data_IF_019474861523
#
_entry.id   IF_019474861523
#
_cell.length_a   1.000
_cell.length_b   1.000
_cell.length_c   1.000
_cell.angle_alpha   90.00
_cell.angle_beta   90.00
_cell.angle_gamma   90.00
#
_symmetry.space_group_name_H-M   'P 1'
#
loop_
_entity.id
_entity.type
_entity.pdbx_description
1 polymer ?
#
# COMPACT_ATOMS: atom_id res chain seq x y z
N UNK A 1 -15.20 5.15 18.04
CA UNK A 1 -14.83 5.86 16.78
C UNK A 1 -12.84 6.05 16.73
N UNK A 2 -12.46 4.62 15.92
CA UNK A 2 -10.93 5.31 15.58
C UNK A 2 -10.74 6.45 14.87
N UNK A 3 -10.10 7.76 14.62
CA UNK A 3 -9.83 8.75 14.09
C UNK A 3 -9.07 8.42 12.86
N UNK A 4 -8.95 9.17 11.49
CA UNK A 4 -8.78 8.29 10.05
C UNK A 4 -7.51 8.22 10.51
N UNK A 5 -6.27 9.15 11.26
CA UNK A 5 -5.28 9.19 11.55
C UNK A 5 -4.53 8.06 12.07
N UNK A 6 -5.23 7.27 13.68
CA UNK A 6 -4.76 6.72 14.13
C UNK A 6 -4.91 5.34 13.21
N UNK A 7 -5.98 5.11 12.90
CA UNK A 7 -6.59 4.06 11.91
C UNK A 7 -5.57 3.66 10.61
N UNK A 8 -5.05 4.61 9.74
CA UNK A 8 -3.85 4.78 8.91
C UNK A 8 -2.44 4.51 9.67
N UNK A 9 -2.40 4.72 10.87
CA UNK A 9 -1.06 4.52 11.99
C UNK A 9 -1.32 3.56 12.13
N UNK A 10 -2.12 2.61 12.25
CA UNK A 10 -2.35 1.43 12.68
C UNK A 10 -2.42 0.17 11.67
N UNK A 11 -2.73 0.80 10.57
CA UNK A 11 -2.69 -0.25 9.11
C UNK A 11 -1.02 -0.56 9.00
N UNK A 12 -0.78 1.26 9.29
CA UNK A 12 0.89 1.36 8.14
C UNK A 12 1.71 0.35 8.98
N UNK A 13 1.82 0.58 10.57
CA UNK A 13 2.45 -0.30 11.19
C UNK A 13 2.33 -1.33 11.74
N UNK A 14 1.97 -2.35 10.93
CA UNK A 14 1.47 -3.79 10.85
C UNK A 14 2.71 -4.55 10.19
N UNK A 15 2.74 -5.55 10.12
CA UNK A 15 4.52 -5.94 9.70
C UNK A 15 4.19 -6.24 8.07
N UNK A 16 5.16 -5.76 7.59
CA UNK A 16 5.11 -6.41 6.23
C UNK A 16 5.33 -7.63 5.56
N UNK A 17 4.43 -8.36 5.93
CA UNK A 17 4.07 -10.14 5.63
C UNK A 17 2.96 -10.52 4.36
N UNK A 18 3.53 -11.25 3.84
CA UNK A 18 1.86 -11.94 3.52
C UNK A 18 0.98 -12.73 4.68
N UNK A 19 -0.07 -12.18 4.50
CA UNK A 19 -1.00 -13.27 4.63
C UNK A 19 -1.55 -13.85 3.99
N UNK A 20 -2.25 -15.65 4.68
CA UNK A 20 -2.77 -16.80 4.27
C UNK A 20 -4.29 -16.10 2.77
N UNK A 21 -4.64 -14.56 2.95
CA UNK A 21 -5.32 -14.54 1.80
C UNK A 21 -5.44 -12.62 1.59
N UNK A 22 -6.08 -11.80 0.79
CA UNK A 22 -5.63 -10.55 0.72
C UNK A 22 -7.03 -10.35 1.34
N UNK A 23 -7.80 -10.85 1.45
CA UNK A 23 -9.64 -10.37 2.45
C UNK A 23 -8.62 -9.78 3.75
N UNK A 24 -9.60 -8.41 3.69
CA UNK A 24 -8.97 -7.72 5.49
C UNK A 24 -9.27 -8.39 6.31
N UNK A 25 -10.09 -9.91 6.71
CA UNK A 25 -10.28 -10.26 7.81
C UNK A 25 -9.18 -11.71 7.69
N UNK A 26 -8.19 -12.00 6.83
CA UNK A 26 -7.39 -12.73 7.09
C UNK A 26 -5.98 -11.97 7.59
N UNK A 27 -6.01 -10.59 7.02
CA UNK A 27 -5.17 -9.27 7.21
C UNK A 27 -5.10 -9.16 8.66
N UNK A 28 -6.31 -8.98 9.35
CA UNK A 28 -6.38 -8.55 11.10
C UNK A 28 -6.49 -9.57 11.61
N UNK A 29 -6.77 -11.02 11.51
CA UNK A 29 -6.52 -12.15 12.54
C UNK A 29 -4.98 -12.31 12.32
N UNK A 30 -4.47 -12.42 11.25
CA UNK A 30 -2.84 -13.18 11.07
C UNK A 30 -1.76 -11.53 11.29
N UNK A 31 -2.74 -10.03 11.66
CA UNK A 31 -1.99 -8.89 11.76
C UNK A 31 -0.65 -8.81 11.02
N UNK A 32 -0.52 -8.90 9.64
CA UNK A 32 0.34 -8.54 8.50
C UNK A 32 -0.33 -8.26 7.65
N UNK A 33 0.19 -7.80 6.38
CA UNK A 33 -0.07 -7.43 5.14
C UNK A 33 1.04 -6.71 4.07
N UNK A 34 0.81 -7.17 2.89
CA UNK A 34 2.36 -6.59 1.94
C UNK A 34 1.47 -5.06 1.70
N UNK A 35 1.64 -4.55 0.91
CA UNK A 35 1.06 -3.34 0.60
C UNK A 35 -0.06 -3.01 -0.29
N UNK A 36 -0.18 -3.91 -1.22
CA UNK A 36 -1.82 -3.98 -1.65
C UNK A 36 -2.80 -4.30 -0.26
N UNK A 37 -2.41 -5.53 0.84
CA UNK A 37 -2.83 -5.68 1.39
C UNK A 37 -3.46 -4.42 2.67
N UNK A 38 -2.82 -4.08 3.04
CA UNK A 38 -2.83 -2.88 3.85
C UNK A 38 -3.96 -2.07 3.03
N UNK A 39 -3.31 -1.14 1.77
CA UNK A 39 -4.84 -0.97 1.38
C UNK A 39 -5.73 -1.12 1.18
N UNK A 40 -6.01 -2.90 0.98
CA UNK A 40 -7.18 -3.34 0.97
C UNK A 40 -8.02 -3.61 2.53
N UNK A 41 -7.44 -3.29 3.50
CA UNK A 41 -7.58 -3.04 4.77
C UNK A 41 -8.16 -1.65 5.14
N UNK A 42 -7.69 -0.74 4.94
CA UNK A 42 -7.61 0.67 4.92
C UNK A 42 -8.76 1.05 4.64
N UNK A 43 -9.11 0.65 3.27
CA UNK A 43 -10.79 1.15 2.22
C UNK A 43 -11.54 1.29 3.06
N UNK A 44 -12.71 -0.38 3.86
CA UNK A 44 -13.31 -0.05 4.76
C UNK A 44 -13.34 0.36 5.94
N UNK A 45 -12.11 0.28 7.16
CA UNK A 45 -11.97 1.41 7.68
C UNK A 45 -12.24 2.92 7.48
N UNK A 46 -11.78 3.35 6.90
CA UNK A 46 -11.99 4.91 6.42
C UNK A 46 -13.27 4.58 5.86
N UNK A 47 -13.88 4.13 5.28
CA UNK A 47 -15.53 4.16 4.96
C UNK A 47 -16.37 4.08 6.17
N UNK A 48 -15.95 2.79 7.31
CA UNK A 48 -16.79 3.27 8.32
C UNK A 48 -16.58 4.17 9.25
N UNK A 49 -15.48 4.94 8.94
CA UNK A 49 -15.14 5.68 9.85
C UNK A 49 -16.04 6.92 9.21
N UNK A 50 -16.63 6.91 7.87
CA UNK A 50 -17.74 7.74 7.60
C UNK A 50 -16.34 8.86 6.77
N UNK A 51 -15.10 8.53 6.22
CA UNK A 51 -14.81 8.91 4.94
C UNK A 51 -15.22 8.36 3.32
N UNK A 52 -15.15 8.76 2.37
CA UNK A 52 -15.12 8.19 0.76
C UNK A 52 -13.62 7.84 0.39
N UNK A 53 -13.43 6.17 0.59
CA UNK A 53 -12.23 6.06 -0.19
C UNK A 53 -11.76 5.25 -1.33
N UNK A 54 -10.78 4.93 -2.02
CA UNK A 54 -10.80 4.12 -3.51
C UNK A 54 -9.33 3.93 -3.17
N UNK A 55 -9.31 2.31 -3.72
CA UNK A 55 -8.06 1.81 -4.04
C UNK A 55 -7.12 2.30 -5.00
N UNK A 56 -6.43 2.50 -5.62
CA UNK A 56 -6.01 3.18 -7.36
C UNK A 56 -4.03 2.37 -7.49
N UNK A 57 -4.48 1.22 -8.37
CA UNK A 57 -2.85 1.11 -8.53
C UNK A 57 -2.32 1.94 -9.33
N UNK A 58 -1.60 2.64 -9.00
CA UNK A 58 -0.70 3.39 -9.48
C UNK A 58 0.69 2.69 -9.99
N UNK A 59 0.81 2.32 -12.20
CA UNK A 59 2.33 1.91 -12.07
C UNK A 59 3.03 2.97 -13.00
N UNK A 60 4.30 3.01 -12.17
CA UNK A 60 5.50 4.28 -12.66
C UNK A 60 6.06 3.48 -13.80
N UNK A 61 6.36 4.01 -14.88
CA UNK A 61 7.68 3.55 -15.61
C UNK A 61 8.62 4.19 -15.72
N UNK A 62 9.65 4.07 -15.00
CA UNK A 62 11.51 4.84 -15.06
C UNK A 62 11.77 4.83 -16.16
N UNK A 63 11.59 6.17 -16.32
CA UNK A 63 12.72 6.39 -17.75
C UNK A 63 12.99 8.05 -17.51
N UNK A 64 14.22 8.94 -18.57
CA UNK A 64 14.51 10.28 -18.42
C UNK A 64 13.06 11.01 -18.19
N UNK A 65 11.93 11.14 -18.80
CA UNK A 65 11.31 12.31 -19.03
C UNK A 65 10.23 12.00 -17.41
N UNK A 66 10.33 11.05 -17.13
CA UNK A 66 9.05 10.81 -15.44
C UNK A 66 9.95 10.63 -14.45
N UNK A 67 11.25 10.24 -14.46
CA UNK A 67 11.81 10.47 -13.04
C UNK A 67 12.87 11.20 -13.25
N UNK A 68 12.62 12.26 -12.38
CA UNK A 68 13.81 13.86 -11.83
C UNK A 68 14.83 13.05 -11.12
N UNK A 69 15.85 13.59 -11.67
CA UNK A 69 17.29 13.58 -11.78
C UNK A 69 17.32 11.37 -11.79
N UNK A 70 17.13 10.89 -12.70
CA UNK A 70 17.03 9.72 -12.75
C UNK A 70 18.42 9.03 -12.47
N UNK A 71 18.22 8.37 -11.41
CA UNK A 71 19.70 7.91 -10.90
C UNK A 71 20.30 6.70 -11.94
N UNK A 72 21.47 6.47 -11.55
CA UNK A 72 22.53 5.71 -13.02
C UNK A 72 22.16 4.46 -12.23
N UNK A 73 21.80 3.73 -10.89
CA UNK A 73 21.58 3.01 -10.69
C UNK A 73 20.51 2.00 -11.35
N UNK A 74 19.27 3.04 -11.71
CA UNK A 74 17.82 2.69 -11.76
C UNK A 74 17.54 2.51 -13.26
N UNK A 75 18.95 3.31 -14.03
CA UNK A 75 18.81 3.21 -15.56
C UNK A 75 19.44 1.88 -15.64
N UNK A 76 20.53 1.40 -15.20
CA UNK A 76 21.10 0.00 -15.67
C UNK A 76 19.64 -0.98 -14.58
N UNK A 77 19.36 -0.92 -13.85
CA UNK A 77 17.90 -1.68 -13.48
C UNK A 77 16.97 -1.57 -14.76
N UNK A 78 16.17 -0.81 -14.90
CA UNK A 78 15.44 -0.85 -16.40
C UNK A 78 15.79 -1.50 -17.38
N UNK A 79 17.21 -1.74 -17.94
CA UNK A 79 18.01 -1.83 -19.41
C UNK A 79 17.97 -3.47 -18.57
N UNK A 80 18.21 -4.06 -17.58
CA UNK A 80 18.24 -5.87 -17.19
C UNK A 80 16.89 -5.79 -17.02
N UNK A 81 16.02 -5.68 -17.31
CA UNK A 81 14.52 -6.26 -16.93
C UNK A 81 13.83 -7.20 -18.49
#
# INVERSE_FOLDING_TARGET
MVDAKAAFALVRDMPYQRASTREPEAIIQEWRGTCSGKHYLLDPILWEGGLESRVIMCTHRFTEETTADFPPELREAVVRG
#
